data_IF_313217384951
#
_entry.id   IF_313217384951
#
_cell.length_a   1.000
_cell.length_b   1.000
_cell.length_c   1.000
_cell.angle_alpha   90.00
_cell.angle_beta   90.00
_cell.angle_gamma   90.00
#
_symmetry.space_group_name_H-M   'P 1'
#
loop_
_entity.id
_entity.type
_entity.pdbx_description
1 polymer ?
#
# COMPACT_ATOMS: atom_id res chain seq x y z
N UNK A 1 12.25 -41.00 12.43
CA UNK A 1 13.76 -41.35 12.46
C UNK A 1 13.91 -40.40 11.13
N UNK A 2 14.73 -38.73 11.38
CA UNK A 2 15.25 -38.50 10.19
C UNK A 2 16.54 -38.61 10.31
N UNK A 3 16.93 -38.90 9.00
CA UNK A 3 18.58 -39.30 8.43
C UNK A 3 19.35 -38.16 8.62
N UNK A 4 20.58 -38.33 8.65
CA UNK A 4 21.37 -37.53 8.79
C UNK A 4 21.15 -36.01 7.70
N UNK A 5 21.51 -35.30 8.06
CA UNK A 5 21.66 -34.05 7.83
C UNK A 5 21.87 -33.77 6.19
N UNK A 6 21.05 -33.99 5.07
CA UNK A 6 21.32 -33.60 3.81
C UNK A 6 21.50 -31.97 3.49
N UNK A 7 22.58 -31.89 3.22
CA UNK A 7 22.76 -30.19 2.46
C UNK A 7 21.41 -29.52 1.40
N UNK A 8 20.59 -28.53 1.98
CA UNK A 8 19.52 -27.98 1.13
C UNK A 8 19.68 -28.49 -0.55
N UNK A 9 18.71 -28.47 -0.88
CA UNK A 9 18.97 -28.43 -2.54
C UNK A 9 19.28 -26.85 -3.11
N UNK A 10 19.99 -26.68 -3.65
CA UNK A 10 20.44 -25.46 -4.13
C UNK A 10 20.26 -25.09 -5.88
N UNK A 11 19.19 -24.62 -5.92
CA UNK A 11 19.14 -23.58 -7.25
C UNK A 11 19.26 -22.51 -7.64
N UNK A 12 20.01 -22.50 -8.83
CA UNK A 12 20.35 -21.25 -9.33
C UNK A 12 19.53 -20.62 -10.58
N UNK A 13 18.21 -19.41 -10.23
CA UNK A 13 17.64 -19.07 -11.05
C UNK A 13 18.13 -18.78 -12.64
N UNK A 14 19.51 -18.35 -12.40
CA UNK A 14 20.02 -17.31 -14.05
C UNK A 14 20.56 -18.60 -14.79
N UNK A 15 20.94 -19.96 -13.93
CA UNK A 15 21.06 -21.15 -14.91
C UNK A 15 20.01 -22.29 -15.14
N UNK A 16 18.54 -21.74 -14.45
CA UNK A 16 17.77 -22.81 -14.70
C UNK A 16 17.52 -23.18 -16.29
N UNK A 17 16.93 -24.28 -16.42
CA UNK A 17 16.32 -24.39 -17.99
C UNK A 17 14.91 -23.36 -17.76
N UNK A 18 14.35 -23.77 -16.87
CA UNK A 18 12.92 -23.34 -16.78
C UNK A 18 12.96 -22.68 -15.67
N UNK A 19 12.44 -21.53 -15.15
CA UNK A 19 12.06 -20.84 -13.94
C UNK A 19 10.91 -20.90 -13.45
N UNK A 20 9.68 -21.58 -14.47
CA UNK A 20 8.77 -22.07 -13.72
C UNK A 20 9.04 -23.12 -13.42
N UNK A 21 9.95 -24.44 -14.05
CA UNK A 21 9.66 -25.21 -13.40
C UNK A 21 10.40 -25.73 -11.15
N UNK A 22 11.32 -24.16 -11.49
CA UNK A 22 11.77 -24.02 -10.61
C UNK A 22 10.92 -23.38 -9.00
N UNK A 23 9.36 -22.61 -9.69
CA UNK A 23 8.95 -22.52 -9.10
C UNK A 23 7.79 -23.51 -8.43
N UNK A 24 7.37 -24.47 -9.05
CA UNK A 24 6.73 -25.53 -8.86
C UNK A 24 7.38 -26.64 -8.02
N UNK A 25 8.78 -26.86 -8.43
CA UNK A 25 9.25 -27.53 -7.00
C UNK A 25 9.64 -26.71 -5.76
N UNK A 26 9.83 -25.46 -5.62
CA UNK A 26 9.34 -24.65 -4.75
C UNK A 26 8.17 -24.88 -4.22
N UNK A 27 7.14 -24.80 -4.77
CA UNK A 27 5.23 -25.03 -4.09
C UNK A 27 5.49 -26.31 -3.71
N UNK A 28 5.51 -27.55 -4.30
CA UNK A 28 5.53 -29.07 -3.99
C UNK A 28 6.86 -29.27 -2.47
N UNK A 29 7.54 -28.30 -2.43
CA UNK A 29 8.55 -28.57 -1.29
C UNK A 29 7.97 -27.90 -0.34
N UNK A 30 7.15 -26.84 0.02
CA UNK A 30 6.36 -25.77 0.96
C UNK A 30 5.00 -26.45 0.74
N UNK A 31 4.35 -27.32 0.15
CA UNK A 31 2.97 -28.13 0.31
C UNK A 31 3.36 -29.32 1.14
N UNK A 32 4.47 -29.79 0.88
CA UNK A 32 5.13 -31.03 1.68
C UNK A 32 5.13 -30.69 3.36
N UNK A 33 5.61 -29.06 3.85
CA UNK A 33 5.80 -28.69 4.78
C UNK A 33 7.36 -28.36 5.10
N UNK A 34 7.47 -28.33 4.03
CA UNK A 34 9.31 -28.00 3.74
C UNK A 34 9.66 -26.40 4.33
N UNK A 35 10.48 -26.34 4.41
CA UNK A 35 11.59 -24.63 4.42
C UNK A 35 11.97 -24.71 3.10
N UNK A 36 12.02 -23.52 2.61
CA UNK A 36 12.50 -23.07 1.30
C UNK A 36 13.34 -22.03 1.56
N UNK A 37 14.46 -21.59 1.53
CA UNK A 37 15.23 -19.87 0.88
C UNK A 37 15.29 -19.72 0.11
N UNK A 38 14.06 -18.39 -0.27
CA UNK A 38 13.90 -17.09 -0.95
C UNK A 38 14.96 -16.08 -0.74
N UNK A 39 14.82 -14.85 -1.92
CA UNK A 39 15.05 -14.01 -1.84
C UNK A 39 14.01 -13.07 -1.89
N UNK A 40 13.60 -12.55 -1.06
CA UNK A 40 12.93 -10.72 -1.57
C UNK A 40 13.71 -9.72 -2.11
N UNK A 41 13.25 -8.41 -2.58
CA UNK A 41 13.18 -7.48 -3.17
C UNK A 41 14.30 -6.82 -1.84
N UNK A 42 14.54 -7.23 -0.42
CA UNK A 42 14.79 -6.69 0.38
C UNK A 42 16.29 -7.64 0.94
N UNK A 43 15.98 -8.93 1.64
CA UNK A 43 16.94 -10.10 2.18
C UNK A 43 16.66 -11.22 1.88
N UNK A 44 17.21 -12.23 1.76
CA UNK A 44 17.02 -13.46 1.95
C UNK A 44 15.80 -13.57 2.78
N UNK A 45 15.21 -14.92 3.02
CA UNK A 45 14.40 -15.31 4.34
C UNK A 45 14.05 -16.71 3.93
N UNK A 46 14.03 -17.33 5.09
CA UNK A 46 13.56 -18.58 5.56
C UNK A 46 12.17 -18.40 4.92
N UNK A 47 10.76 -19.52 4.22
CA UNK A 47 9.83 -19.20 4.30
C UNK A 47 9.30 -21.12 3.96
N UNK A 48 8.20 -20.95 4.83
CA UNK A 48 7.32 -21.69 5.11
C UNK A 48 5.54 -22.07 4.80
N UNK A 49 4.73 -22.70 4.89
CA UNK A 49 3.23 -22.62 4.08
C UNK A 49 2.84 -22.45 5.78
N UNK A 50 2.34 -21.51 6.18
CA UNK A 50 1.23 -21.04 7.42
C UNK A 50 0.32 -22.28 7.70
N UNK A 51 0.26 -23.39 7.16
CA UNK A 51 -0.82 -24.30 7.49
C UNK A 51 -0.06 -25.44 8.03
N UNK A 52 0.95 -25.54 7.95
CA UNK A 52 2.39 -26.27 8.79
C UNK A 52 2.82 -26.38 9.88
N UNK A 53 2.42 -26.46 10.82
CA UNK A 53 3.02 -26.11 12.05
C UNK A 53 4.10 -26.94 12.06
N UNK A 54 4.57 -27.68 12.13
CA UNK A 54 6.09 -28.32 12.25
C UNK A 54 6.79 -27.46 11.61
N UNK A 55 6.82 -27.15 10.41
CA UNK A 55 7.53 -26.08 9.71
C UNK A 55 7.68 -24.71 10.13
N UNK A 56 6.92 -24.14 10.57
CA UNK A 56 6.84 -22.74 11.53
C UNK A 56 7.12 -22.95 12.54
N UNK A 57 7.09 -24.25 13.39
CA UNK A 57 7.54 -23.82 14.60
C UNK A 57 9.52 -24.01 14.13
N UNK A 58 9.58 -24.70 13.24
CA UNK A 58 11.38 -24.88 13.05
C UNK A 58 11.72 -24.14 12.89
N UNK A 59 11.08 -22.62 11.89
CA UNK A 59 11.09 -21.57 11.14
C UNK A 59 11.51 -20.60 12.48
N UNK A 60 10.63 -20.72 13.44
CA UNK A 60 10.68 -19.85 15.00
C UNK A 60 12.20 -20.23 15.65
N UNK A 61 12.40 -21.64 15.77
CA UNK A 61 13.56 -22.00 16.44
C UNK A 61 14.96 -21.92 15.78
N UNK A 62 14.52 -22.22 14.83
CA UNK A 62 16.34 -21.62 13.51
C UNK A 62 16.80 -20.13 13.79
N UNK A 63 16.14 -19.18 13.99
CA UNK A 63 16.17 -18.13 14.36
C UNK A 63 17.69 -17.19 15.52
N UNK A 64 18.27 -18.52 16.66
CA UNK A 64 18.92 -18.50 17.33
C UNK A 64 19.08 -16.80 18.36
N UNK A 65 17.62 -16.05 18.16
CA UNK A 65 17.47 -14.84 18.83
C UNK A 65 15.80 -14.47 19.14
N UNK A 66 16.25 -14.34 20.56
CA UNK A 66 15.18 -13.61 20.75
C UNK A 66 14.55 -12.08 20.30
N UNK A 67 13.97 -12.80 19.20
CA UNK A 67 13.67 -11.46 18.38
C UNK A 67 12.09 -10.68 18.62
N UNK A 68 11.50 -9.90 19.23
CA UNK A 68 10.34 -9.30 19.34
C UNK A 68 9.37 -9.30 18.44
N UNK A 69 10.40 -9.56 17.80
CA UNK A 69 9.08 -9.01 15.94
C UNK A 69 8.47 -10.37 15.66
N UNK A 70 6.89 -10.40 15.64
CA UNK A 70 6.66 -11.96 15.23
C UNK A 70 6.68 -11.90 13.40
N UNK A 71 6.74 -13.52 13.45
CA UNK A 71 7.14 -14.01 11.95
C UNK A 71 6.36 -13.44 11.10
N UNK A 72 6.85 -12.99 9.99
CA UNK A 72 5.65 -12.31 8.70
C UNK A 72 4.94 -13.09 7.92
N UNK A 73 3.59 -12.91 8.14
CA UNK A 73 2.88 -13.30 7.10
C UNK A 73 2.32 -12.57 5.60
N UNK A 74 2.88 -13.52 4.60
CA UNK A 74 3.07 -12.39 3.24
C UNK A 74 1.68 -13.58 2.40
N UNK A 75 1.54 -12.10 1.96
CA UNK A 75 0.15 -11.97 1.07
C UNK A 75 0.09 -12.27 0.05
N UNK A 76 -0.87 -12.22 -1.08
CA UNK A 76 -0.59 -12.36 -2.70
C UNK A 76 -0.59 -10.79 -3.20
N UNK A 77 -2.12 -10.03 -2.36
CA UNK A 77 -2.14 -8.51 -2.90
C UNK A 77 -2.52 -7.56 -1.38
N UNK A 78 -2.44 -6.51 -1.44
CA UNK A 78 -3.43 -5.52 -0.65
C UNK A 78 -4.22 -5.48 0.18
N UNK A 79 -5.28 -5.80 -0.79
CA UNK A 79 -7.23 -6.73 -0.32
C UNK A 79 -6.84 -8.15 0.76
N UNK A 80 -6.09 -8.73 1.24
CA UNK A 80 -6.20 -9.97 1.43
C UNK A 80 -6.12 -9.25 2.65
N UNK A 81 -5.10 -7.92 3.60
CA UNK A 81 -5.23 -7.70 4.53
C UNK A 81 -6.41 -7.62 5.59
N UNK A 82 -7.65 -7.10 5.04
CA UNK A 82 -9.08 -7.04 5.58
C UNK A 82 -9.35 -9.06 5.89
N UNK A 83 -8.74 -9.22 5.17
CA UNK A 83 -9.16 -10.98 5.87
C UNK A 83 -8.52 -11.51 6.88
N UNK A 84 -6.79 -10.58 7.22
CA UNK A 84 -6.51 -10.82 8.86
C UNK A 84 -6.63 -9.70 9.81
N UNK A 85 -6.81 -8.69 9.34
CA UNK A 85 -6.98 -7.63 10.40
C UNK A 85 -9.09 -7.01 9.97
N UNK A 86 -9.43 -7.39 10.71
CA UNK A 86 -11.24 -7.17 11.08
C UNK A 86 -11.65 -5.54 10.86
N UNK A 87 -10.69 -5.06 11.77
CA UNK A 87 -10.75 -3.56 12.14
C UNK A 87 -9.64 -2.76 11.49
N UNK A 88 -9.30 -2.90 10.56
CA UNK A 88 -8.47 -2.28 9.31
C UNK A 88 -8.81 -0.56 9.47
N UNK A 89 -8.34 -0.09 9.59
CA UNK A 89 -8.19 1.66 9.46
C UNK A 89 -8.17 2.42 8.59
N UNK A 90 -8.93 3.34 8.47
CA UNK A 90 -8.61 3.96 6.73
C UNK A 90 -7.02 4.21 6.90
N UNK A 91 -6.32 4.38 7.57
CA UNK A 91 -4.45 4.81 7.33
C UNK A 91 -4.24 3.54 7.14
N UNK A 92 -4.41 2.33 7.75
CA UNK A 92 -3.86 0.98 7.36
C UNK A 92 -4.18 0.74 6.15
N UNK A 93 -5.57 1.02 5.58
CA UNK A 93 -5.82 0.61 4.31
C UNK A 93 -4.96 1.50 3.34
N UNK A 94 -4.62 2.73 3.70
CA UNK A 94 -3.77 3.75 2.69
C UNK A 94 -2.31 3.17 2.77
N UNK A 95 -1.73 2.68 3.57
CA UNK A 95 -0.44 1.97 3.86
C UNK A 95 -0.03 1.01 3.34
N UNK A 96 -1.27 0.08 3.28
CA UNK A 96 -1.24 -1.35 2.92
C UNK A 96 -1.49 -0.85 0.78
N UNK A 97 -2.12 -0.22 0.94
CA UNK A 97 -2.10 -0.17 -1.36
C UNK A 97 -1.01 0.51 -1.22
N UNK A 98 -0.11 1.34 -0.68
CA UNK A 98 0.83 2.61 -1.30
C UNK A 98 1.98 1.75 -1.08
N UNK A 99 2.37 0.89 -0.05
CA UNK A 99 3.82 0.39 0.43
C UNK A 99 3.67 -1.34 -0.33
N UNK A 100 2.77 -1.89 -0.87
CA UNK A 100 2.46 -3.09 -1.00
C UNK A 100 2.30 -3.39 -2.96
N UNK A 101 2.60 -3.91 -3.56
CA UNK A 101 4.14 -5.21 -3.37
C UNK A 101 5.14 -4.07 -2.90
N UNK A 102 5.67 -4.09 -1.84
CA UNK A 102 7.48 -3.57 -1.59
C UNK A 102 7.86 -3.78 -0.27
N UNK A 103 8.73 -3.24 0.30
CA UNK A 103 9.75 -3.33 1.54
C UNK A 103 9.08 -3.17 2.71
N UNK A 104 8.22 -2.75 2.90
CA UNK A 104 7.46 -2.52 4.32
C UNK A 104 6.87 -3.49 4.61
N UNK A 105 6.82 -3.72 6.09
CA UNK A 105 6.17 -4.79 6.97
C UNK A 105 5.17 -4.14 7.53
N UNK A 106 4.02 -4.33 7.30
CA UNK A 106 2.98 -3.25 8.28
C UNK A 106 2.58 -4.27 9.60
N UNK A 107 2.77 -3.68 10.77
CA UNK A 107 1.94 -4.57 11.68
C UNK A 107 0.49 -4.27 12.76
N UNK A 108 -0.35 -5.01 12.97
CA UNK A 108 -1.20 -4.74 12.96
C UNK A 108 -1.97 -5.31 14.19
N UNK A 109 -2.80 -3.95 15.02
CA UNK A 109 -3.62 -4.98 15.68
C UNK A 109 -4.54 -5.90 15.70
N UNK A 110 -4.23 -7.74 15.69
CA UNK A 110 -5.33 -8.07 15.58
C UNK A 110 -5.52 -9.42 16.60
N UNK A 111 -6.33 -9.85 17.25
CA UNK A 111 -6.81 -10.93 17.96
C UNK A 111 -6.66 -12.04 17.26
N UNK A 112 -5.33 -13.48 17.52
CA UNK A 112 -5.85 -14.74 16.71
C UNK A 112 -6.97 -15.68 16.55
N UNK A 113 -8.18 -14.78 17.38
CA UNK A 113 -9.42 -15.72 16.85
C UNK A 113 -10.30 -15.15 16.60
N UNK A 114 -10.26 -14.21 15.53
CA UNK A 114 -10.91 -13.70 14.19
C UNK A 114 -10.18 -13.73 12.46
N UNK A 115 -11.50 -13.92 11.77
CA UNK A 115 -11.32 -14.03 10.53
C UNK A 115 -10.14 -15.24 9.86
N UNK A 116 -9.66 -15.30 9.52
CA UNK A 116 -8.67 -16.18 8.75
C UNK A 116 -7.51 -16.89 9.65
N UNK A 117 -7.00 -15.88 10.82
CA UNK A 117 -6.57 -16.38 11.85
C UNK A 117 -6.76 -18.21 12.62
N UNK A 118 -8.24 -18.03 12.71
CA UNK A 118 -8.98 -18.82 13.03
C UNK A 118 -9.05 -20.34 12.70
N UNK A 119 -8.28 -20.35 11.37
CA UNK A 119 -8.26 -21.75 10.54
C UNK A 119 -6.86 -21.77 10.20
N UNK A 120 -5.73 -21.07 11.14
CA UNK A 120 -4.40 -21.85 11.23
C UNK A 120 -4.49 -22.52 12.53
N UNK A 121 -3.43 -23.30 12.31
CA UNK A 121 -2.85 -24.43 13.55
C UNK A 121 -2.91 -23.86 14.93
N UNK A 122 -3.45 -24.29 16.32
CA UNK A 122 -3.24 -23.96 17.46
C UNK A 122 -2.05 -23.53 17.53
N UNK A 123 -0.77 -24.40 17.11
CA UNK A 123 0.76 -23.97 17.59
C UNK A 123 1.41 -23.21 16.71
N UNK A 124 0.52 -22.35 15.43
CA UNK A 124 0.85 -21.46 14.88
C UNK A 124 0.46 -20.24 15.15
N UNK A 125 -0.66 -19.95 15.42
CA UNK A 125 -1.26 -18.84 15.67
C UNK A 125 -0.08 -17.93 16.82
N UNK A 126 -0.10 -18.38 18.13
CA UNK A 126 0.98 -17.81 18.90
C UNK A 126 2.24 -17.06 18.19
N UNK A 127 2.77 -17.86 17.53
CA UNK A 127 4.20 -17.58 16.43
C UNK A 127 3.46 -16.21 15.70
N UNK A 128 2.50 -16.50 15.15
CA UNK A 128 2.13 -15.23 13.89
C UNK A 128 1.28 -13.83 14.90
N UNK A 129 0.86 -14.33 15.93
CA UNK A 129 0.04 -12.95 16.48
C UNK A 129 0.70 -12.62 17.63
N UNK A 130 1.48 -12.80 18.01
CA UNK A 130 1.97 -11.97 19.54
C UNK A 130 1.47 -11.06 20.32
N UNK A 131 0.76 -11.00 21.36
CA UNK A 131 0.57 -9.94 21.79
C UNK A 131 -0.24 -9.28 21.08
N UNK A 132 -1.14 -10.03 20.85
CA UNK A 132 -2.08 -9.35 20.04
C UNK A 132 -1.98 -8.99 18.24
N UNK A 133 -1.09 -8.98 18.02
CA UNK A 133 -0.27 -8.18 16.85
C UNK A 133 -0.09 -8.98 15.47
N UNK A 134 -0.01 -8.74 14.61
CA UNK A 134 0.24 -9.33 13.31
C UNK A 134 0.90 -8.72 12.24
N UNK A 135 2.24 -9.07 12.15
CA UNK A 135 3.20 -8.32 10.77
C UNK A 135 2.73 -9.28 9.48
N UNK A 136 2.16 -8.29 8.59
CA UNK A 136 1.53 -8.82 7.02
C UNK A 136 2.73 -8.04 6.65
N UNK A 137 3.02 -8.42 5.02
CA UNK A 137 3.64 -8.40 3.81
C UNK A 137 3.26 -8.28 2.58
N UNK A 138 3.35 -7.63 1.47
CA UNK A 138 3.23 -8.18 0.23
C UNK A 138 4.96 -8.17 -0.84
N UNK A 139 5.53 -8.69 -0.60
CA UNK A 139 6.82 -8.68 -0.97
C UNK A 139 6.84 -8.22 -3.20
N UNK A 140 7.62 -7.64 -3.35
CA UNK A 140 7.97 -7.25 -4.90
C UNK A 140 8.46 -7.94 -5.63
N UNK A 141 9.17 -9.34 -4.79
CA UNK A 141 10.28 -9.79 -5.64
C UNK A 141 9.39 -11.10 -6.44
N UNK A 142 8.95 -10.89 -7.80
CA UNK A 142 8.35 -11.82 -9.05
C UNK A 142 8.47 -13.33 -8.34
N UNK A 143 9.75 -13.98 -8.31
CA UNK A 143 9.66 -15.37 -7.62
C UNK A 143 8.32 -16.16 -6.96
N UNK A 144 8.84 -15.12 -5.42
CA UNK A 144 8.30 -15.51 -4.19
C UNK A 144 6.78 -14.67 -4.41
N UNK A 145 6.29 -13.81 -5.80
CA UNK A 145 4.86 -13.97 -5.68
C UNK A 145 4.66 -14.89 -6.48
N UNK A 146 4.82 -15.51 -7.49
CA UNK A 146 4.36 -16.28 -8.26
C UNK A 146 4.40 -17.96 -7.76
N UNK A 147 5.16 -18.01 -6.58
CA UNK A 147 4.86 -18.98 -5.47
C UNK A 147 3.52 -18.61 -4.36
N UNK A 148 3.29 -17.84 -4.31
CA UNK A 148 2.55 -17.12 -3.08
C UNK A 148 0.99 -17.45 -3.87
N UNK A 149 0.60 -17.29 -5.56
CA UNK A 149 0.15 -17.18 -6.59
C UNK A 149 -0.23 -18.67 -6.69
N UNK A 150 0.26 -19.96 -6.63
CA UNK A 150 0.10 -21.25 -6.70
C UNK A 150 -0.35 -22.04 -5.20
N UNK A 151 0.11 -21.50 -4.13
CA UNK A 151 -0.30 -22.31 -3.01
C UNK A 151 -1.68 -22.00 -2.53
N UNK A 152 -2.37 -22.73 -1.87
CA UNK A 152 -3.91 -23.13 -0.75
C UNK A 152 -3.99 -21.81 0.18
N UNK A 153 -2.61 -21.56 0.83
CA UNK A 153 -2.39 -20.85 1.85
C UNK A 153 -1.58 -19.54 1.58
N UNK A 154 -1.51 -19.01 3.20
CA UNK A 154 -0.25 -18.29 3.23
C UNK A 154 1.07 -18.53 3.42
N UNK A 155 1.89 -17.52 3.33
CA UNK A 155 3.41 -18.08 3.89
C UNK A 155 3.98 -17.42 4.80
N UNK A 156 4.66 -18.02 5.68
CA UNK A 156 5.23 -17.08 6.49
C UNK A 156 6.80 -16.97 6.59
N UNK A 157 7.26 -15.92 6.69
CA UNK A 157 8.85 -15.54 6.39
C UNK A 157 9.55 -15.63 7.77
N UNK A 158 10.66 -15.44 7.37
CA UNK A 158 11.13 -15.39 8.68
C UNK A 158 12.87 -15.13 8.00
N UNK A 159 13.25 -13.67 8.12
CA UNK A 159 14.15 -12.76 7.98
C UNK A 159 15.80 -13.61 7.63
N UNK A 160 16.47 -14.21 7.34
CA UNK A 160 17.33 -15.11 7.43
C UNK A 160 18.72 -14.04 7.40
N UNK A 161 19.27 -14.54 8.88
CA UNK A 161 20.40 -13.95 9.51
C UNK A 161 21.74 -15.11 9.23
N UNK A 162 22.80 -13.96 9.07
CA UNK A 162 24.17 -14.34 8.74
C UNK A 162 24.68 -15.06 10.11
N UNK A 163 25.70 -15.76 10.32
CA UNK A 163 26.69 -16.85 11.37
C UNK A 163 26.77 -15.22 12.26
N UNK A 164 27.08 -14.18 11.65
CA UNK A 164 27.84 -12.67 12.43
C UNK A 164 26.37 -11.81 12.73
N UNK A 165 25.13 -12.38 13.09
CA UNK A 165 23.40 -11.84 12.36
C UNK A 165 23.64 -10.45 11.63
N UNK A 166 24.39 -10.36 10.60
CA UNK A 166 24.14 -10.13 9.59
C UNK A 166 22.97 -10.24 8.80
N UNK A 167 22.46 -9.33 7.92
CA UNK A 167 21.37 -9.05 7.24
C UNK A 167 22.31 -10.26 5.50
N UNK A 168 21.19 -11.03 5.03
CA UNK A 168 21.72 -12.01 4.08
C UNK A 168 21.09 -11.70 3.06
N UNK A 169 21.96 -11.23 2.07
CA UNK A 169 21.61 -10.37 0.27
C UNK A 169 22.41 -11.61 -0.32
N UNK A 170 22.73 -12.73 -0.56
CA UNK A 170 23.08 -13.73 -1.17
C UNK A 170 22.54 -14.99 -0.66
N UNK A 171 22.04 -16.59 -1.19
CA UNK A 171 21.94 -17.25 -1.01
C UNK A 171 22.89 -18.16 -0.01
N UNK A 172 24.18 -18.17 -0.15
CA UNK A 172 25.40 -18.59 0.00
C UNK A 172 25.25 -19.40 1.57
N UNK A 173 25.00 -18.16 2.69
CA UNK A 173 24.92 -18.84 3.96
C UNK A 173 23.10 -19.71 4.59
N UNK A 174 22.24 -19.64 3.30
CA UNK A 174 21.19 -20.32 3.43
C UNK A 174 21.63 -21.73 3.23
N UNK A 175 22.60 -21.87 2.60
CA UNK A 175 22.86 -23.25 2.11
C UNK A 175 23.59 -24.58 3.28
N UNK A 176 23.83 -23.25 4.53
CA UNK A 176 24.72 -24.12 5.87
C UNK A 176 23.34 -24.29 6.92
N UNK A 177 22.29 -23.80 6.30
CA UNK A 177 21.39 -23.52 7.58
C UNK A 177 20.76 -24.88 7.48
N UNK A 178 20.55 -25.42 8.88
CA UNK A 178 20.25 -26.57 9.34
C UNK A 178 18.43 -26.46 9.23
N UNK A 179 18.04 -27.51 8.17
CA UNK A 179 16.43 -27.61 8.27
C UNK A 179 15.67 -27.20 6.91
N UNK A 180 16.87 -26.42 6.23
CA UNK A 180 16.27 -25.89 5.26
C UNK A 180 16.29 -26.99 3.83
N UNK A 181 15.01 -27.63 3.37
CA UNK A 181 15.12 -28.28 2.17
C UNK A 181 15.60 -28.27 0.93
N UNK A 182 15.32 -26.56 0.59
CA UNK A 182 15.99 -26.24 -0.10
C UNK A 182 15.96 -24.86 -0.71
N UNK A 183 17.33 -24.23 -1.14
CA UNK A 183 17.13 -23.01 -1.38
C UNK A 183 17.64 -22.19 -3.18
N UNK A 184 16.73 -21.32 -3.22
CA UNK A 184 16.56 -20.56 -4.66
C UNK A 184 17.51 -19.87 -4.80
N UNK A 185 18.54 -19.72 -5.49
CA UNK A 185 19.39 -18.87 -5.45
C UNK A 185 18.72 -17.94 -6.85
N UNK A 186 18.73 -16.51 -6.38
CA UNK A 186 17.83 -15.22 -7.46
C UNK A 186 19.58 -14.67 -7.65
N UNK A 187 20.81 -14.92 -7.16
CA UNK A 187 21.37 -13.68 -7.20
C UNK A 187 21.48 -12.47 -5.91
N UNK A 188 22.16 -11.42 -5.69
CA UNK A 188 22.04 -10.45 -4.68
C UNK A 188 20.81 -10.42 -4.53
N UNK A 189 19.95 -9.54 -3.51
CA UNK A 189 19.21 -9.00 -3.28
C UNK A 189 18.94 -7.11 -3.72
N UNK A 190 17.75 -6.67 -4.40
CA UNK A 190 18.19 -5.56 -5.28
C UNK A 190 18.24 -4.66 -3.99
N UNK A 191 17.53 -4.50 -2.78
CA UNK A 191 17.83 -3.42 -2.03
C UNK A 191 19.03 -3.74 -0.75
N UNK A 192 19.54 -4.74 -0.45
CA UNK A 192 20.59 -4.81 0.49
C UNK A 192 20.26 -4.99 1.83
N UNK A 193 19.46 -4.69 2.27
CA UNK A 193 18.48 -4.07 3.81
C UNK A 193 17.67 -4.51 4.29
N UNK A 194 17.27 -5.00 5.41
CA UNK A 194 16.00 -5.29 5.70
C UNK A 194 14.31 -4.23 5.77
N UNK A 195 13.51 -5.22 5.30
CA UNK A 195 12.13 -3.99 5.57
C UNK A 195 11.91 -2.93 6.45
N UNK A 196 11.28 -2.16 6.13
CA UNK A 196 11.32 -1.24 7.53
C UNK A 196 9.44 -1.55 7.77
N UNK A 197 9.85 -1.74 9.45
CA UNK A 197 8.32 -2.63 10.09
C UNK A 197 7.91 -1.32 10.48
N UNK A 198 6.30 -1.07 10.52
CA UNK A 198 5.53 -0.06 10.65
C UNK A 198 4.32 -0.69 11.24
N UNK A 199 4.33 -0.37 12.54
CA UNK A 199 2.88 -0.48 13.58
C UNK A 199 2.18 0.87 13.07
N UNK A 200 0.94 -0.04 12.82
CA UNK A 200 -0.52 1.16 11.99
C UNK A 200 -1.25 0.84 13.69
N UNK A 201 -1.92 1.76 14.25
CA UNK A 201 -2.95 1.55 15.09
C UNK A 201 -3.71 2.82 14.97
N UNK A 202 -5.02 2.71 14.61
CA UNK A 202 -5.86 3.38 14.38
C UNK A 202 -5.19 4.67 13.44
N UNK A 203 -5.18 6.04 13.43
CA UNK A 203 -4.95 6.71 12.93
C UNK A 203 -3.52 7.29 12.69
N UNK A 204 -2.63 6.23 13.70
CA UNK A 204 -1.11 6.37 14.28
C UNK A 204 -0.70 5.61 13.05
N UNK A 205 1.02 5.60 13.40
CA UNK A 205 1.94 4.91 12.67
C UNK A 205 3.35 5.11 13.16
N UNK A 206 4.23 3.74 13.39
CA UNK A 206 5.53 4.42 14.29
C UNK A 206 6.21 3.21 13.66
N UNK A 207 7.52 3.67 13.19
CA UNK A 207 8.01 2.75 12.74
C UNK A 207 9.34 2.34 14.28
N UNK A 208 8.70 0.43 13.98
CA UNK A 208 9.10 -0.61 15.28
C UNK A 208 10.69 -0.76 14.65
N UNK A 209 11.09 -0.99 13.51
CA UNK A 209 12.05 -1.44 12.93
C UNK A 209 12.77 -0.35 11.98
N UNK A 210 13.52 0.08 12.05
CA UNK A 210 14.46 1.32 10.56
C UNK A 210 14.81 0.16 9.75
N UNK A 211 14.72 0.05 8.32
CA UNK A 211 14.84 -0.65 7.10
C UNK A 211 15.12 0.47 5.95
N UNK A 212 14.97 -0.03 4.91
CA UNK A 212 15.09 0.65 3.60
C UNK A 212 14.31 1.92 3.45
N UNK A 213 13.34 1.67 4.07
CA UNK A 213 12.10 3.09 3.50
C UNK A 213 12.44 4.11 4.45
N UNK A 214 12.81 5.44 4.08
CA UNK A 214 12.79 6.52 4.67
C UNK A 214 11.54 7.08 5.42
N UNK A 215 11.51 7.52 6.75
CA UNK A 215 10.54 8.38 7.61
C UNK A 215 9.84 9.09 6.64
N UNK A 216 10.13 10.05 5.73
CA UNK A 216 10.00 11.08 5.12
C UNK A 216 9.26 10.16 4.07
N UNK A 217 9.68 8.92 2.98
CA UNK A 217 8.80 8.64 1.91
C UNK A 217 7.18 8.14 2.89
N UNK A 218 7.47 7.17 4.44
CA UNK A 218 6.52 6.80 5.09
C UNK A 218 5.19 8.35 5.48
N UNK A 219 5.67 9.12 5.93
CA UNK A 219 4.58 10.53 6.12
C UNK A 219 3.97 10.59 4.86
N UNK A 220 4.63 10.89 3.74
CA UNK A 220 3.85 11.10 2.17
C UNK A 220 3.09 9.79 1.80
N UNK A 221 3.46 8.28 2.44
CA UNK A 221 2.45 6.90 2.06
C UNK A 221 1.24 7.47 2.73
N UNK A 222 1.29 7.70 3.90
CA UNK A 222 0.59 7.94 5.06
C UNK A 222 -0.49 8.61 5.14
N UNK A 223 -0.04 9.57 3.95
CA UNK A 223 -0.59 11.03 3.86
C UNK A 223 -2.52 10.91 2.99
N UNK A 224 -3.46 11.95 3.61
CA UNK A 224 -4.20 11.81 2.56
C UNK A 224 -4.79 12.32 1.44
N UNK A 225 -5.19 11.37 0.30
CA UNK A 225 -5.20 12.27 -1.14
C UNK A 225 -6.62 12.54 -1.48
N UNK A 226 -6.64 13.77 -1.69
CA UNK A 226 -7.92 14.11 -2.21
C UNK A 226 -7.74 14.43 -3.82
N UNK A 227 -8.96 13.26 -4.45
CA UNK A 227 -8.40 13.84 -5.80
C UNK A 227 -10.28 14.37 -6.59
N UNK A 228 -9.65 15.40 -6.61
CA UNK A 228 -10.84 16.06 -7.76
C UNK A 228 -11.40 15.90 -9.29
N UNK A 229 -12.12 15.64 -9.84
CA UNK A 229 -12.12 14.90 -11.03
C UNK A 229 -13.27 15.82 -11.78
N UNK A 230 -12.80 16.62 -13.01
CA UNK A 230 -14.07 16.80 -13.96
C UNK A 230 -13.27 16.49 -15.52
N UNK A 231 -13.90 16.62 -16.72
CA UNK A 231 -13.57 16.85 -18.26
C UNK A 231 -12.52 16.91 -18.16
N UNK A 232 -12.07 18.56 -18.52
CA UNK A 232 -10.70 18.68 -19.47
C UNK A 232 -9.24 19.37 -18.09
N UNK A 233 -9.99 19.26 -16.90
CA UNK A 233 -8.97 19.68 -15.65
C UNK A 233 -8.77 21.01 -15.72
N UNK A 234 -9.20 21.67 -16.33
CA UNK A 234 -9.15 23.73 -16.12
C UNK A 234 -9.68 24.52 -15.76
N UNK A 235 -11.24 23.80 -15.13
CA UNK A 235 -12.54 24.98 -14.50
C UNK A 235 -12.71 24.51 -13.69
N UNK A 236 -13.46 23.26 -13.37
CA UNK A 236 -14.42 22.96 -12.45
C UNK A 236 -13.16 22.04 -11.18
N UNK A 237 -12.35 20.92 -11.73
CA UNK A 237 -12.02 20.50 -10.57
C UNK A 237 -10.63 21.37 -10.05
N UNK A 238 -10.08 22.49 -11.27
CA UNK A 238 -8.91 22.90 -10.28
C UNK A 238 -9.27 24.18 -9.35
N UNK A 239 -10.41 24.75 -9.97
CA UNK A 239 -11.09 25.78 -8.35
C UNK A 239 -11.42 24.80 -7.37
N UNK A 240 -11.82 23.22 -7.41
CA UNK A 240 -12.11 22.74 -6.29
C UNK A 240 -10.65 22.47 -5.70
N UNK A 241 -9.72 22.39 -6.68
CA UNK A 241 -8.49 21.72 -5.41
C UNK A 241 -7.71 23.37 -4.63
N UNK A 242 -7.96 23.88 -5.54
CA UNK A 242 -7.12 25.33 -5.05
C UNK A 242 -8.39 25.62 -3.40
N UNK A 243 -9.31 25.91 -3.96
CA UNK A 243 -10.05 26.24 -2.78
C UNK A 243 -10.31 25.47 -1.73
N UNK A 244 -9.98 24.05 -1.71
CA UNK A 244 -10.12 23.22 -0.96
C UNK A 244 -8.69 22.68 -0.06
N UNK A 245 -7.46 23.30 -0.80
CA UNK A 245 -5.93 23.50 0.21
C UNK A 245 -6.16 24.61 0.89
N UNK A 246 -6.92 26.06 0.50
CA UNK A 246 -7.52 27.13 1.39
C UNK A 246 -8.05 26.40 2.48
N UNK A 247 -9.00 26.28 2.38
CA UNK A 247 -9.88 25.96 3.50
C UNK A 247 -9.27 24.87 4.30
N UNK A 248 -9.09 23.85 3.76
CA UNK A 248 -8.28 22.61 4.79
C UNK A 248 -6.72 23.43 5.45
N UNK A 249 -6.46 24.50 4.86
CA UNK A 249 -5.02 25.07 5.70
C UNK A 249 -5.30 26.16 6.53
N UNK A 250 -6.80 26.66 6.32
CA UNK A 250 -6.80 27.21 7.41
C UNK A 250 -7.73 26.48 8.39
N UNK A 251 -8.50 25.20 8.13
CA UNK A 251 -8.98 24.51 9.64
C UNK A 251 -7.56 24.09 10.21
N UNK A 252 -6.33 23.20 10.05
CA UNK A 252 -5.85 22.67 10.22
C UNK A 252 -4.62 23.68 10.92
N UNK A 253 -4.79 25.32 10.40
CA UNK A 253 -4.27 26.00 11.14
C UNK A 253 -2.06 26.23 10.50
N UNK A 254 -1.94 25.80 9.44
CA UNK A 254 -0.91 26.11 8.45
C UNK A 254 -0.82 26.67 7.45
N UNK A 255 0.19 26.71 6.86
CA UNK A 255 -0.04 27.08 5.44
C UNK A 255 -0.49 26.32 4.24
N UNK A 256 -0.54 26.98 2.84
CA UNK A 256 -1.35 26.05 1.79
C UNK A 256 -0.17 24.97 1.40
N UNK A 257 1.35 25.38 1.60
CA UNK A 257 2.37 24.83 0.91
C UNK A 257 2.88 23.84 2.06
N UNK A 258 2.49 24.15 3.39
CA UNK A 258 2.62 22.96 4.29
C UNK A 258 1.80 21.87 4.66
N UNK A 259 0.53 22.20 3.70
CA UNK A 259 -0.06 20.88 3.56
C UNK A 259 0.13 19.27 3.56
N UNK A 260 1.11 19.05 2.62
CA UNK A 260 1.88 17.79 2.27
C UNK A 260 2.47 17.55 3.46
N UNK A 261 3.53 18.31 4.02
CA UNK A 261 3.99 18.01 5.18
C UNK A 261 3.43 17.51 6.28
N UNK A 262 2.02 17.89 6.76
CA UNK A 262 0.83 17.64 7.76
C UNK A 262 0.25 16.37 6.88
N UNK A 263 0.41 16.08 5.91
CA UNK A 263 0.00 14.55 5.69
C UNK A 263 -1.47 14.70 4.60
N UNK A 264 -1.54 15.80 3.96
CA UNK A 264 -3.02 16.64 3.40
C UNK A 264 -2.29 16.53 1.71
N UNK A 265 -2.76 15.79 0.99
CA UNK A 265 -2.50 16.06 -0.77
C UNK A 265 -3.72 16.02 -1.36
N UNK A 266 -3.65 17.65 -1.67
CA UNK A 266 -4.95 17.88 -2.55
C UNK A 266 -4.69 17.83 -4.17
N UNK A 267 -5.16 17.15 -5.12
CA UNK A 267 -5.09 16.77 -6.60
C UNK A 267 -6.47 17.17 -7.20
N UNK A 268 -6.47 17.55 -8.20
CA UNK A 268 -7.38 17.28 -9.40
C UNK A 268 -6.78 17.07 -10.75
N UNK A 269 -7.84 16.08 -11.05
CA UNK A 269 -7.27 15.73 -12.73
C UNK A 269 -8.70 15.72 -14.02
N UNK A 270 -8.63 15.07 -14.89
CA UNK A 270 -9.71 15.47 -16.01
C UNK A 270 -9.72 14.00 -16.73
N UNK A 271 -11.25 13.41 -17.01
CA UNK A 271 -11.26 12.39 -17.50
C UNK A 271 -10.95 12.07 -18.92
N UNK A 272 -11.11 13.68 -19.96
CA UNK A 272 -10.47 13.98 -20.93
C UNK A 272 -9.37 15.30 -21.30
N UNK A 273 -8.57 14.93 -20.37
CA UNK A 273 -7.61 16.58 -20.29
C UNK A 273 -6.67 15.85 -21.06
N UNK A 274 -6.61 17.49 -21.99
CA UNK A 274 -4.91 17.88 -22.31
C UNK A 274 -3.87 17.92 -21.62
N UNK A 275 -2.79 17.05 -21.43
CA UNK A 275 -1.65 17.56 -20.76
C UNK A 275 -1.14 18.54 -20.78
N UNK A 276 -0.94 19.41 -19.24
CA UNK A 276 -0.11 20.93 -19.38
C UNK A 276 -1.20 21.91 -19.99
N UNK A 277 -1.85 21.86 -19.55
CA UNK A 277 -2.62 23.39 -20.06
C UNK A 277 -3.38 23.82 -19.04
N UNK A 278 -2.85 25.52 -18.93
CA UNK A 278 -3.31 26.35 -18.07
C UNK A 278 -4.39 25.74 -17.50
N UNK A 279 -5.04 26.37 -15.77
CA UNK A 279 -6.59 26.74 -15.62
C UNK A 279 -7.11 28.01 -16.80
N UNK A 280 -8.79 27.87 -16.83
CA UNK A 280 -9.04 28.75 -17.80
C UNK A 280 -9.14 30.04 -17.16
N UNK A 281 -8.85 31.17 -17.60
CA UNK A 281 -8.62 32.60 -17.37
C UNK A 281 -9.63 32.88 -16.04
N UNK A 282 -11.07 32.46 -16.29
CA UNK A 282 -11.75 33.13 -14.98
C UNK A 282 -11.75 32.43 -13.70
N UNK A 283 -11.06 30.76 -14.24
CA UNK A 283 -10.54 30.50 -12.79
C UNK A 283 -9.90 30.76 -12.45
N UNK A 284 -9.02 31.11 -12.62
CA UNK A 284 -7.66 31.58 -11.88
C UNK A 284 -8.08 33.03 -11.45
N UNK A 285 -8.58 34.06 -12.26
CA UNK A 285 -9.04 35.30 -11.14
C UNK A 285 -10.23 35.04 -10.12
N UNK A 286 -10.99 34.28 -10.44
CA UNK A 286 -11.96 33.83 -9.28
C UNK A 286 -10.81 33.08 -8.00
N UNK A 287 -10.33 32.30 -8.21
CA UNK A 287 -9.53 31.65 -7.20
C UNK A 287 -8.29 32.74 -6.58
N UNK A 288 -8.10 33.33 -7.87
CA UNK A 288 -7.02 34.58 -6.89
C UNK A 288 -8.22 35.48 -6.13
N UNK A 289 -9.16 35.96 -6.51
CA UNK A 289 -10.14 36.70 -5.45
C UNK A 289 -10.48 36.45 -4.00
N UNK A 290 -9.80 35.22 -4.19
CA UNK A 290 -10.26 33.94 -2.69
C UNK A 290 -8.77 34.56 -1.88
N UNK A 291 -7.85 34.62 -2.57
CA UNK A 291 -6.68 34.78 -2.04
C UNK A 291 -5.94 33.20 -2.27
N UNK A 292 -6.32 32.30 -3.37
CA UNK A 292 -5.79 31.62 -3.71
C UNK A 292 -5.10 31.37 -5.24
N UNK A 293 -4.45 30.28 -5.31
CA UNK A 293 -3.72 30.52 -6.37
C UNK A 293 -3.68 29.19 -7.43
N UNK A 294 -3.88 29.77 -9.10
CA UNK A 294 -3.97 28.45 -9.88
C UNK A 294 -2.87 28.63 -11.13
N UNK A 295 -2.26 29.56 -10.81
CA UNK A 295 -1.18 29.92 -12.11
C UNK A 295 -0.06 29.45 -12.31
N UNK A 296 0.20 28.45 -11.93
CA UNK A 296 1.08 26.95 -11.99
C UNK A 296 0.33 25.37 -11.91
N UNK A 297 -1.29 25.94 -11.97
CA UNK A 297 -1.85 24.80 -12.49
C UNK A 297 -1.23 24.06 -14.32
N UNK A 298 -1.55 22.87 -14.06
CA UNK A 298 -1.17 22.29 -15.26
C UNK A 298 -1.97 20.86 -15.76
N UNK A 299 -3.42 20.96 -16.48
CA UNK A 299 -4.10 19.74 -16.18
C UNK A 299 -3.59 18.95 -16.81
N UNK A 300 -4.07 17.15 -15.96
CA UNK A 300 -3.30 16.03 -16.08
C UNK A 300 -4.19 15.22 -16.70
N UNK A 301 -4.57 14.08 -17.16
CA UNK A 301 -5.10 13.11 -17.74
C UNK A 301 -5.08 12.48 -16.20
N UNK A 302 -6.68 12.10 -16.11
CA UNK A 302 -7.10 11.26 -15.09
C UNK A 302 -6.35 9.36 -15.13
N UNK A 303 -5.23 8.97 -14.25
CA UNK A 303 -5.21 7.51 -14.49
C UNK A 303 -6.02 6.17 -13.43
N UNK A 304 -5.59 5.42 -13.78
CA UNK A 304 -5.66 4.45 -12.63
C UNK A 304 -5.27 3.84 -11.68
N UNK A 305 -3.29 4.41 -11.49
CA UNK A 305 -2.89 4.65 -10.67
C UNK A 305 -3.27 6.04 -9.47
N UNK A 306 -3.67 7.14 -10.07
CA UNK A 306 -4.35 8.26 -9.32
C UNK A 306 -5.37 7.90 -8.70
N UNK A 307 -6.20 7.42 -8.98
CA UNK A 307 -7.07 6.92 -8.88
C UNK A 307 -7.51 5.76 -7.52
N UNK A 308 -6.39 4.70 -7.85
CA UNK A 308 -6.10 3.75 -6.88
C UNK A 308 -5.35 4.50 -5.78
N UNK A 309 -4.16 5.48 -5.56
CA UNK A 309 -3.88 5.95 -4.46
C UNK A 309 -4.65 6.89 -3.74
N UNK A 310 -5.69 7.59 -4.31
CA UNK A 310 -6.39 8.57 -3.81
C UNK A 310 -7.50 7.63 -2.74
N UNK A 311 -7.82 8.43 -1.53
CA UNK A 311 -8.37 8.21 -0.52
C UNK A 311 -9.83 8.44 -0.71
N UNK A 312 -9.98 9.63 -1.21
CA UNK A 312 -11.00 10.16 -1.75
C UNK A 312 -11.61 10.42 -2.75
N UNK A 313 -12.17 10.49 -3.89
CA UNK A 313 -12.67 10.78 -4.75
C UNK A 313 -13.99 11.62 -5.38
N UNK A 314 -13.53 12.91 -5.36
CA UNK A 314 -14.73 13.95 -5.75
C UNK A 314 -15.05 14.39 -7.34
N UNK A 315 -16.08 13.28 -7.41
CA UNK A 315 -16.56 13.83 -8.95
C UNK A 315 -17.35 14.82 -9.48
N UNK A 316 -17.04 15.63 -10.46
CA UNK A 316 -17.93 17.13 -10.82
C UNK A 316 -19.45 16.62 -10.95
N UNK A 317 -19.69 15.90 -11.62
CA UNK A 317 -21.02 15.28 -12.59
C UNK A 317 -21.08 13.70 -12.07
N UNK A 318 -22.43 13.13 -12.47
CA UNK A 318 -22.86 11.73 -12.24
C UNK A 318 -21.80 11.13 -13.46
N UNK A 319 -21.85 11.74 -14.54
CA UNK A 319 -21.28 10.63 -15.53
C UNK A 319 -19.71 10.56 -15.19
N UNK A 320 -19.18 11.55 -14.98
CA UNK A 320 -17.80 11.18 -14.21
C UNK A 320 -17.75 10.75 -13.45
N UNK A 321 -18.48 10.36 -12.37
CA UNK A 321 -18.79 9.22 -11.65
C UNK A 321 -18.66 8.21 -11.94
N UNK A 322 -20.32 7.56 -13.12
CA UNK A 322 -20.09 6.58 -13.46
C UNK A 322 -19.31 6.04 -14.30
N UNK A 323 -18.40 6.82 -15.32
CA UNK A 323 -17.30 6.77 -16.14
C UNK A 323 -16.27 6.06 -14.75
N UNK A 324 -15.47 6.73 -13.81
CA UNK A 324 -15.06 6.17 -13.11
C UNK A 324 -15.38 4.77 -12.32
N UNK A 325 -16.53 4.57 -12.34
CA UNK A 325 -16.91 3.43 -11.54
C UNK A 325 -16.97 2.22 -12.43
N UNK A 326 -16.89 2.55 -13.82
CA UNK A 326 -16.91 1.69 -15.09
C UNK A 326 -15.30 1.40 -15.42
N UNK A 327 -14.87 2.49 -15.12
CA UNK A 327 -13.05 1.87 -15.33
C UNK A 327 -12.30 1.40 -14.02
N UNK A 328 -12.84 1.94 -13.15
CA UNK A 328 -12.15 1.55 -11.65
C UNK A 328 -13.40 0.68 -10.57
N UNK A 329 -13.65 -0.43 -10.37
CA UNK A 329 -14.86 -0.29 -9.66
C UNK A 329 -14.55 -0.83 -8.23
N UNK A 330 -13.26 -1.05 -8.15
CA UNK A 330 -12.71 -0.42 -6.43
C UNK A 330 -12.68 0.51 -6.21
N UNK A 331 -12.63 1.19 -6.54
CA UNK A 331 -12.76 2.92 -6.30
C UNK A 331 -13.99 3.21 -5.45
N UNK A 332 -15.47 2.55 -5.84
CA UNK A 332 -16.47 2.49 -5.38
C UNK A 332 -17.02 3.28 -4.13
N UNK A 333 -15.97 2.39 -2.83
CA UNK A 333 -16.38 3.24 -1.41
C UNK A 333 -15.50 4.57 -1.04
N UNK A 334 -15.12 5.00 -1.69
CA UNK A 334 -13.79 6.04 -1.69
C UNK A 334 -13.90 7.54 -2.62
N UNK A 335 -15.59 6.74 -3.78
CA UNK A 335 -16.11 8.28 -4.52
C UNK A 335 -17.54 8.34 -4.46
N UNK A 336 -17.26 9.56 -4.52
CA UNK A 336 -19.02 10.80 -4.42
C UNK A 336 -18.67 11.56 -5.02
N UNK A 337 -19.92 12.19 -5.68
CA UNK A 337 -20.11 13.56 -6.20
C UNK A 337 -19.57 14.75 -4.98
N UNK A 338 -19.25 16.13 -5.65
CA UNK A 338 -18.79 16.96 -4.99
C UNK A 338 -20.27 17.72 -4.57
N UNK A 339 -20.76 18.16 -5.26
CA UNK A 339 -22.76 17.87 -4.29
C UNK A 339 -22.93 16.81 -3.38
N UNK A 340 -23.65 17.58 -2.29
CA UNK A 340 -24.06 16.76 -1.23
C UNK A 340 -25.26 15.68 -1.55
N UNK A 341 -25.96 16.44 -2.50
CA UNK A 341 -27.47 16.13 -3.06
C UNK A 341 -27.85 15.20 -3.77
N UNK A 342 -26.44 15.21 -4.24
CA UNK A 342 -25.89 13.80 -4.89
C UNK A 342 -26.41 14.96 -6.66
N UNK A 343 -26.27 16.05 -7.38
CA UNK A 343 -26.59 16.74 -8.11
C UNK A 343 -25.17 16.91 -8.60
N UNK A 344 -25.30 17.73 -10.38
CA UNK A 344 -24.29 18.07 -10.75
C UNK A 344 -23.55 19.35 -10.90
N UNK A 345 -22.39 19.81 -10.31
CA UNK A 345 -21.55 21.30 -10.48
C UNK A 345 -21.57 21.70 -12.02
N UNK A 346 -22.46 22.99 -11.90
CA UNK A 346 -22.63 23.41 -13.45
C UNK A 346 -21.13 23.50 -14.60
N UNK A 347 -21.38 23.28 -15.69
CA UNK A 347 -19.76 23.44 -16.28
C UNK A 347 -19.79 24.86 -16.81
N UNK A 348 -19.03 25.85 -15.84
CA UNK A 348 -18.66 27.52 -16.54
C UNK A 348 -18.40 27.32 -17.72
N UNK A 349 -17.32 26.53 -18.41
CA UNK A 349 -16.55 26.70 -19.84
C UNK A 349 -17.54 27.16 -20.88
N UNK A 350 -16.50 28.57 -21.45
CA UNK A 350 -17.81 28.92 -22.48
C UNK A 350 -18.06 30.18 -21.78
N UNK A 351 -18.67 30.28 -20.73
CA UNK A 351 -19.23 31.15 -20.02
C UNK A 351 -18.75 32.55 -19.30
N UNK A 352 -19.61 33.37 -19.00
CA UNK A 352 -18.96 34.75 -18.35
C UNK A 352 -17.98 34.64 -17.26
N UNK A 353 -17.41 35.62 -16.31
CA UNK A 353 -16.77 35.74 -14.97
C UNK A 353 -18.07 35.34 -14.09
N UNK A 354 -18.90 36.13 -14.36
CA UNK A 354 -20.22 35.92 -13.10
C UNK A 354 -20.32 34.13 -13.11
N UNK A 355 -20.45 33.81 -14.07
CA UNK A 355 -20.64 32.51 -14.09
C UNK A 355 -20.02 30.83 -13.47
N UNK A 356 -18.51 31.75 -13.62
CA UNK A 356 -17.36 31.11 -12.67
C UNK A 356 -17.62 31.71 -11.05
N UNK A 357 -18.00 32.61 -11.20
CA UNK A 357 -17.81 32.89 -9.44
C UNK A 357 -19.04 32.31 -8.80
N UNK A 358 -20.39 32.27 -9.54
CA UNK A 358 -21.51 31.77 -9.28
C UNK A 358 -20.64 29.81 -8.91
N UNK A 359 -20.12 29.44 -9.71
CA UNK A 359 -19.83 27.87 -9.62
C UNK A 359 -18.80 28.02 -8.51
N UNK A 360 -17.95 28.92 -8.11
CA UNK A 360 -16.65 29.10 -7.27
C UNK A 360 -17.64 29.15 -6.10
N UNK A 361 -18.52 29.17 -5.75
CA UNK A 361 -19.09 29.82 -4.48
C UNK A 361 -19.52 28.67 -3.95
N UNK A 362 -20.55 27.98 -4.48
CA UNK A 362 -21.33 26.58 -5.08
C UNK A 362 -19.86 25.70 -4.56
N UNK A 363 -19.15 25.26 -5.14
CA UNK A 363 -17.84 24.49 -4.85
C UNK A 363 -17.23 24.72 -3.39
N UNK A 364 -17.38 26.18 -3.21
CA UNK A 364 -16.68 26.11 -1.97
C UNK A 364 -17.66 25.92 -0.97
N UNK A 365 -18.87 26.06 -0.93
CA UNK A 365 -19.56 25.49 0.12
C UNK A 365 -20.07 24.06 0.18
N UNK A 366 -19.75 23.66 -0.73
CA UNK A 366 -19.81 22.10 -0.72
C UNK A 366 -18.71 21.38 -0.46
N UNK A 367 -17.45 22.13 -0.64
CA UNK A 367 -16.44 21.51 -0.10
C UNK A 367 -16.58 21.98 1.63
N UNK A 368 -16.80 22.87 2.32
CA UNK A 368 -17.22 23.60 3.37
C UNK A 368 -18.13 22.07 4.08
N UNK A 369 -18.82 21.48 3.37
CA UNK A 369 -19.71 20.47 3.94
C UNK A 369 -19.02 18.96 4.15
N UNK A 370 -17.73 19.22 2.78
CA UNK A 370 -17.39 17.42 2.43
C UNK A 370 -16.38 17.51 3.86
N UNK A 371 -15.92 18.86 4.16
CA UNK A 371 -14.95 18.38 5.44
C UNK A 371 -15.21 18.65 6.61
N UNK A 372 -16.52 18.70 7.21
CA UNK A 372 -17.36 19.00 8.34
C UNK A 372 -17.58 16.99 8.49
N UNK A 373 -17.75 16.16 6.89
CA UNK A 373 -18.34 15.13 6.97
C UNK A 373 -17.03 14.26 7.69
N UNK A 374 -15.60 14.55 7.32
CA UNK A 374 -14.37 14.20 7.11
C UNK A 374 -13.83 14.62 8.54
N UNK A 375 -14.39 15.46 9.54
CA UNK A 375 -13.98 15.79 10.83
C UNK A 375 -12.62 16.15 10.75
N UNK A 376 -12.54 17.41 9.32
CA UNK A 376 -11.66 19.08 9.24
C UNK A 376 -11.93 19.72 8.90
#
# INVERSE_FOLDING_TARGET
MMGPHSQPERIDLATADDPRDVVHRAVACLAQGGIVGLATETVYGLVAGALHAAAVVRLRQGRGFEMPTPLTLLLRGPVEVADWVADLSQLGWRLARRAWPGPITLLFPAPASRGLADHLPAEVRPLLFPDETVALRVPSHRFIREILGLLPGPLVLSEAQGPDGGVVTTADPLVEMEGVEMVVDAGPTQLGGVSTAVRVESDRWTIVRPGVVEPSVLTRMAGMILLFVCTGNTCRSPMAEALCKMLLAQRIGCAVDELEGRGYVVLSAGMAAAHGMPAAAYAIDVVRARGGSLEHHASRQLTAELVRHADRIIAMTKDHLESLLDQVPECAPRTRLLHPLGEDVPDPIGSTRETYLRTAREIERYLELLLDEMGL
#
